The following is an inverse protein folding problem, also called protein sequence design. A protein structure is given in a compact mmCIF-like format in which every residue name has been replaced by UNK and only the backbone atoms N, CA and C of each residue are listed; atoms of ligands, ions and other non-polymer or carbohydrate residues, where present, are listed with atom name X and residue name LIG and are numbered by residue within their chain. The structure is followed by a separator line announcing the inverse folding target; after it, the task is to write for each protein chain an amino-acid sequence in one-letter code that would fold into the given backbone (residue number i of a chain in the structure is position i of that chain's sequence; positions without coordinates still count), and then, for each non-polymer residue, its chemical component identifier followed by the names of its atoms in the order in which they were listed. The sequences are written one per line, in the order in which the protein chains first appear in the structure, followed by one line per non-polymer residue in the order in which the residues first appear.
data_IF_138243154030
#
_entry.id   IF_138243154030
#
_cell.length_a   1.000
_cell.length_b   1.000
_cell.length_c   1.000
_cell.angle_alpha   90.00
_cell.angle_beta   90.00
_cell.angle_gamma   90.00
#
_symmetry.space_group_name_H-M   'P 1'
#
loop_
_entity.id
_entity.type
_entity.pdbx_description
1 polymer ?
#
# COMPACT_ATOMS: atom_id res chain seq x y z
N UNK A 1 -19.86 -4.87 -1.29
CA UNK A 1 -19.33 -4.26 -0.60
C UNK A 1 -17.48 -5.24 -0.65
N UNK A 2 -17.53 -6.38 -0.79
CA UNK A 2 -16.29 -7.22 -1.18
C UNK A 2 -15.50 -6.83 -2.58
N UNK A 3 -16.47 -6.41 -3.61
CA UNK A 3 -15.20 -5.76 -4.62
C UNK A 3 -14.30 -4.93 -4.78
N UNK A 4 -14.43 -4.18 -3.77
CA UNK A 4 -13.59 -3.03 -3.22
C UNK A 4 -12.36 -3.86 -2.31
N UNK A 5 -12.60 -5.13 -1.76
CA UNK A 5 -11.20 -5.15 -1.34
C UNK A 5 -10.64 -6.34 -1.79
N UNK A 6 -11.25 -6.67 -2.78
CA UNK A 6 -10.61 -8.11 -4.46
C UNK A 6 -9.66 -7.04 -4.91
N UNK A 7 -10.20 -5.74 -5.42
CA UNK A 7 -9.22 -4.78 -6.54
C UNK A 7 -8.10 -4.43 -5.39
N UNK A 8 -8.25 -3.83 -4.56
CA UNK A 8 -7.34 -3.51 -3.73
C UNK A 8 -5.76 -4.22 -3.25
N UNK A 9 -6.86 -6.29 -3.07
CA UNK A 9 -5.61 -6.90 -2.88
C UNK A 9 -4.72 -7.15 -4.15
N UNK A 10 -5.36 -7.18 -5.66
CA UNK A 10 -4.75 -7.42 -6.33
C UNK A 10 -3.82 -6.45 -7.07
N UNK A 11 -4.09 -5.41 -6.65
CA UNK A 11 -3.67 -4.09 -7.57
C UNK A 11 -3.03 -3.36 -6.94
N UNK A 12 -2.90 -3.09 -5.11
CA UNK A 12 -2.55 -1.93 -4.89
C UNK A 12 -1.77 -2.67 -3.48
N UNK A 13 -2.43 -3.60 -2.59
CA UNK A 13 -1.44 -4.37 -1.74
C UNK A 13 0.03 -4.50 -2.05
N UNK A 14 0.35 -4.69 -2.78
CA UNK A 14 2.09 -4.64 -3.51
C UNK A 14 2.82 -3.25 -3.36
N UNK A 15 2.04 -1.84 -3.45
CA UNK A 15 2.38 -0.72 -2.80
C UNK A 15 2.01 0.05 -1.28
N UNK A 16 1.06 -0.76 -1.22
CA UNK A 16 0.69 -0.47 0.61
C UNK A 16 1.79 -1.40 1.18
N UNK A 17 2.18 -2.64 0.65
CA UNK A 17 3.30 -2.68 1.74
C UNK A 17 4.69 -2.73 1.37
N UNK A 18 4.85 -1.78 0.14
CA UNK A 18 6.37 -1.97 -0.17
C UNK A 18 6.52 0.16 0.78
N UNK A 19 5.78 0.26 0.86
CA UNK A 19 5.36 2.11 1.31
C UNK A 19 5.51 2.06 3.07
N UNK A 20 4.02 1.32 3.51
CA UNK A 20 4.08 1.60 4.96
C UNK A 20 5.20 0.67 5.62
N UNK A 21 5.94 -0.29 5.24
CA UNK A 21 6.59 -1.27 5.66
C UNK A 21 8.20 -0.48 6.37
N UNK A 22 8.54 0.72 5.25
CA UNK A 22 9.25 1.55 6.11
C UNK A 22 11.13 0.52 5.76
N UNK A 23 11.15 0.15 4.72
CA UNK A 23 12.45 -0.85 4.62
C UNK A 23 12.42 -2.29 5.54
N UNK A 24 12.08 -2.42 6.19
CA UNK A 24 12.31 -3.26 7.71
C UNK A 24 11.55 -4.93 6.79
N UNK A 25 12.70 -5.25 5.84
CA UNK A 25 12.55 -6.52 5.23
C UNK A 25 12.25 -7.56 5.59
N UNK A 26 12.42 -7.60 6.82
CA UNK A 26 12.41 -9.17 7.82
C UNK A 26 10.73 -9.04 8.08
N UNK A 27 9.83 -8.55 8.01
CA UNK A 27 8.41 -8.62 8.48
C UNK A 27 7.55 -9.25 7.17
N UNK A 28 8.07 -8.79 6.09
CA UNK A 28 7.30 -9.15 5.20
C UNK A 28 7.68 -10.76 4.72
N UNK A 29 8.70 -11.34 4.78
CA UNK A 29 8.92 -12.75 4.13
C UNK A 29 7.88 -13.80 5.39
N UNK A 30 7.59 -13.45 6.34
CA UNK A 30 6.60 -14.32 7.25
C UNK A 30 5.33 -14.47 6.50
N UNK A 31 4.38 -13.02 5.62
CA UNK A 31 3.53 -13.03 4.63
C UNK A 31 3.93 -14.11 3.03
N UNK A 32 5.12 -14.22 2.53
CA UNK A 32 5.19 -14.97 1.54
C UNK A 32 5.18 -16.40 2.10
N UNK A 33 5.57 -16.70 3.31
CA UNK A 33 5.45 -18.21 3.44
C UNK A 33 4.78 -18.75 4.40
N UNK A 34 3.62 -18.04 4.66
CA UNK A 34 2.41 -18.60 5.27
C UNK A 34 1.55 -18.80 4.40
N UNK A 35 1.40 -19.99 4.14
CA UNK A 35 0.97 -21.26 3.23
C UNK A 35 -1.18 -21.20 3.08
N UNK A 36 -1.22 -20.87 4.45
CA UNK A 36 -2.59 -20.44 4.60
C UNK A 36 -3.05 -19.12 4.83
N UNK A 37 -2.24 -17.79 4.36
CA UNK A 37 -2.09 -16.47 3.71
C UNK A 37 -3.03 -16.50 2.27
N UNK A 38 -3.86 -16.04 1.71
CA UNK A 38 -4.17 -15.81 0.86
C UNK A 38 -3.86 -15.74 -0.44
N UNK A 39 -3.45 -16.19 -1.32
CA UNK A 39 -2.64 -16.38 -2.47
C UNK A 39 -2.14 -14.84 -3.24
N UNK A 40 -3.07 -14.20 -3.38
CA UNK A 40 -2.94 -12.73 -3.83
C UNK A 40 -1.95 -11.91 -2.91
N UNK A 41 -2.59 -12.02 -1.69
CA UNK A 41 -2.00 -11.43 -0.61
C UNK A 41 0.09 -11.77 -0.20
N UNK A 42 0.19 -12.97 -0.98
CA UNK A 42 1.15 -13.54 -0.64
C UNK A 42 1.66 -13.05 -1.90
N UNK A 43 1.48 -12.92 -3.29
CA UNK A 43 1.84 -12.51 -4.47
C UNK A 43 1.81 -11.12 -4.36
N UNK A 44 1.42 -9.99 -3.93
CA UNK A 44 1.34 -8.66 -3.55
C UNK A 44 2.90 -8.35 -2.68
N UNK A 45 2.85 -9.89 -1.59
CA UNK A 45 4.43 -9.61 -0.77
C UNK A 45 5.75 -9.73 -1.44
N UNK A 46 5.21 -11.12 -2.28
CA UNK A 46 6.26 -11.42 -3.26
C UNK A 46 6.64 -10.26 -4.08
N UNK A 47 6.26 -9.13 -5.00
CA UNK A 47 5.93 -7.85 -5.61
C UNK A 47 6.53 -6.99 -5.18
N UNK A 48 6.10 -6.49 -3.79
CA UNK A 48 6.84 -5.73 -2.49
C UNK A 48 8.31 -5.76 -2.24
N UNK A 49 8.82 -7.35 -2.10
CA UNK A 49 9.94 -7.56 -1.94
C UNK A 49 10.74 -7.39 -3.24
N UNK A 50 10.50 -7.46 -4.66
CA UNK A 50 10.87 -7.26 -5.90
C UNK A 50 11.42 -5.52 -6.12
N UNK A 51 9.89 -4.82 -5.64
CA UNK A 51 10.39 -2.81 -5.27
C UNK A 51 11.14 -2.76 -4.24
N UNK A 52 11.54 -3.21 -3.13
CA UNK A 52 12.45 -2.80 -1.94
C UNK A 52 14.00 -3.28 -3.01
N UNK A 53 13.67 -4.58 -3.68
CA UNK A 53 15.36 -5.03 -4.11
C UNK A 53 15.39 -3.67 -5.16
N UNK A 54 14.29 -3.42 -6.23
CA UNK A 54 14.85 -2.01 -7.22
C UNK A 54 15.28 -0.75 -6.87
N UNK A 55 14.73 -0.67 -5.83
CA UNK A 55 15.01 0.62 -4.81
C UNK A 55 15.95 0.25 -3.35
N UNK A 56 17.01 -0.61 -3.99
CA UNK A 56 18.04 -0.93 -2.80
C UNK A 56 17.89 -1.33 -1.36
N UNK A 57 16.74 -1.37 -1.24
CA UNK A 57 16.82 -1.73 0.12
C UNK A 57 16.86 -2.88 0.33
N UNK A 58 17.13 -3.98 -0.51
CA UNK A 58 17.88 -5.35 -0.25
C UNK A 58 18.38 -5.90 -1.33
N UNK A 59 19.20 -6.81 -1.43
CA UNK A 59 20.30 -6.96 -2.42
C UNK A 59 19.50 -8.12 -3.14
N UNK A 60 19.69 -7.80 -4.67
CA UNK A 60 19.23 -8.42 -5.66
C UNK A 60 19.41 -10.30 -5.35
N UNK A 61 20.83 -10.50 -5.23
CA UNK A 61 20.98 -11.74 -4.60
C UNK A 61 20.25 -12.40 -3.49
N UNK A 62 19.93 -11.79 -2.51
CA UNK A 62 19.69 -12.35 -1.28
C UNK A 62 18.26 -12.53 -1.16
N UNK A 63 17.12 -11.46 -2.46
CA UNK A 63 16.03 -11.37 -2.62
C UNK A 63 15.75 -12.81 -3.47
N UNK A 64 16.77 -13.12 -4.80
CA UNK A 64 16.86 -14.34 -5.45
C UNK A 64 16.92 -15.60 -4.58
N UNK A 65 17.93 -15.85 -3.26
CA UNK A 65 17.86 -16.69 -3.07
C UNK A 65 16.85 -17.14 -1.87
N UNK A 66 16.30 -16.36 -1.59
CA UNK A 66 15.06 -16.32 -0.74
C UNK A 66 13.93 -17.05 -1.70
N UNK A 67 13.72 -16.62 -2.93
CA UNK A 67 12.72 -16.32 -3.77
C UNK A 67 13.25 -18.30 -4.32
N UNK A 68 14.57 -18.27 -4.35
CA UNK A 68 14.48 -19.71 -4.98
C UNK A 68 14.55 -20.80 -4.12
N UNK A 69 14.57 -20.40 -2.78
CA UNK A 69 14.07 -21.31 -1.67
C UNK A 69 12.54 -21.81 -1.71
N UNK A 70 12.45 -21.25 -1.90
CA UNK A 70 10.38 -21.72 -2.29
C UNK A 70 10.14 -22.05 -3.22
N UNK A 71 10.90 -22.67 -4.60
CA UNK A 71 10.40 -23.73 -5.27
C UNK A 71 10.68 -25.00 -5.06
N UNK A 72 9.89 -25.56 -3.97
CA UNK A 72 10.04 -26.74 -3.85
C UNK A 72 8.81 -28.14 -3.70
N UNK A 73 7.87 -26.84 -4.05
CA UNK A 73 6.89 -27.95 -4.60
C UNK A 73 5.49 -28.57 -3.38
N UNK A 74 6.11 -27.76 -2.15
CA UNK A 74 5.50 -27.64 -0.99
C UNK A 74 4.82 -26.45 -0.12
N UNK A 75 5.44 -25.49 -1.23
CA UNK A 75 4.98 -24.18 -0.57
C UNK A 75 3.66 -23.76 -0.95
N UNK A 76 3.02 -24.57 -2.12
CA UNK A 76 1.63 -24.07 -2.47
C UNK A 76 0.49 -25.22 -2.83
N UNK A 77 -0.71 -25.02 -3.30
CA UNK A 77 -1.78 -25.61 -3.86
C UNK A 77 -1.32 -25.86 -5.91
N UNK A 78 -1.59 -27.16 -6.03
CA UNK A 78 -1.36 -27.18 -7.58
C UNK A 78 -1.83 -25.75 -8.54
N UNK A 79 -2.71 -25.61 -7.74
CA UNK A 79 -3.56 -24.67 -8.90
C UNK A 79 -3.72 -22.78 -8.46
N UNK A 80 -2.39 -22.66 -7.11
CA UNK A 80 -1.93 -21.87 -6.44
C UNK A 80 -1.47 -20.38 -7.26
N UNK A 81 -1.45 -18.94 -7.42
CA UNK A 81 -0.53 -18.56 -8.02
C UNK A 81 1.07 -18.36 -7.32
N UNK A 82 1.23 -18.73 -6.37
CA UNK A 82 2.21 -18.83 -5.82
C UNK A 82 3.67 -18.54 -6.11
N UNK A 83 4.04 -20.07 -6.80
CA UNK A 83 5.10 -20.51 -7.65
C UNK A 83 5.42 -19.30 -9.21
N UNK A 84 3.94 -19.21 -10.01
CA UNK A 84 4.20 -18.60 -11.17
C UNK A 84 4.65 -16.92 -10.47
N UNK A 85 4.13 -16.37 -9.91
CA UNK A 85 4.70 -14.95 -9.19
C UNK A 85 6.18 -15.30 -8.39
N UNK A 86 6.31 -15.80 -7.84
CA UNK A 86 8.06 -16.07 -7.62
C UNK A 86 8.86 -16.11 -8.56
N UNK A 87 8.38 -16.85 -9.92
CA UNK A 87 9.55 -17.13 -10.96
C UNK A 87 9.03 -15.52 -12.05
N UNK A 88 7.62 -14.88 -12.00
CA UNK A 88 7.60 -13.94 -12.61
C UNK A 88 8.30 -12.86 -11.35
N UNK A 89 8.56 -12.49 -10.59
CA UNK A 89 9.21 -11.91 -9.99
C UNK A 89 10.75 -12.05 -9.97
N UNK A 90 11.11 -13.12 -9.98
CA UNK A 90 12.58 -13.50 -10.02
C UNK A 90 13.25 -12.42 -12.06
N UNK A 91 12.24 -12.58 -12.98
CA UNK A 91 12.55 -12.44 -14.10
C UNK A 91 12.53 -11.12 -14.16
N UNK A 92 11.75 -10.00 -13.81
CA UNK A 92 11.58 -8.78 -12.80
C UNK A 92 13.31 -8.34 -12.18
N UNK A 93 14.10 -9.28 -11.58
CA UNK A 93 15.20 -8.91 -11.04
C UNK A 93 16.24 -9.65 -11.95
N UNK A 94 15.85 -9.92 -13.45
CA UNK A 94 17.10 -10.40 -13.74
C UNK A 94 17.61 -12.12 -13.67
N UNK A 95 17.15 -13.28 -13.84
CA UNK A 95 17.14 -14.61 -13.29
C UNK A 95 17.83 -15.61 -13.49
N UNK A 96 19.33 -15.01 -14.23
CA UNK A 96 20.47 -15.37 -14.74
C UNK A 96 21.10 -16.72 -14.23
N UNK A 97 21.39 -16.39 -12.47
CA UNK A 97 21.78 -17.45 -11.74
C UNK A 97 21.22 -17.83 -11.41
N UNK A 98 19.32 -18.37 -11.19
CA UNK A 98 18.39 -18.84 -10.82
C UNK A 98 17.83 -19.72 -12.05
N UNK A 99 18.03 -19.73 -12.96
CA UNK A 99 17.97 -20.02 -14.12
C UNK A 99 17.48 -22.02 -13.89
N UNK A 100 18.67 -22.20 -13.56
CA UNK A 100 18.79 -24.19 -13.29
C UNK A 100 17.46 -24.12 -12.53
N UNK A 101 17.25 -23.48 -11.46
CA UNK A 101 15.99 -23.52 -10.26
C UNK A 101 14.57 -23.47 -11.12
N UNK A 102 14.11 -22.23 -11.68
CA UNK A 102 13.40 -22.23 -12.70
C UNK A 102 12.64 -23.38 -13.72
N UNK A 103 14.14 -23.75 -14.08
CA UNK A 103 13.78 -24.58 -15.21
C UNK A 103 13.43 -26.32 -13.95
N UNK A 104 13.40 -26.79 -13.85
CA UNK A 104 13.66 -27.49 -12.00
C UNK A 104 11.64 -27.19 -12.00
N UNK A 105 11.88 -26.13 -12.03
CA UNK A 105 10.09 -26.22 -11.31
C UNK A 105 9.37 -26.16 -12.77
N UNK A 106 9.46 -25.80 -13.70
CA UNK A 106 9.09 -26.39 -14.90
C UNK A 106 8.78 -27.49 -15.46
N UNK A 107 9.65 -28.28 -15.12
CA UNK A 107 10.33 -29.80 -15.00
C UNK A 107 8.93 -30.44 -14.13
N UNK A 108 8.85 -29.79 -12.56
CA UNK A 108 8.10 -30.40 -11.80
C UNK A 108 6.58 -30.02 -12.06
N UNK A 109 6.33 -29.11 -13.04
CA UNK A 109 4.71 -29.12 -13.06
C UNK A 109 4.41 -27.62 -12.19
N UNK A 110 5.51 -26.97 -11.34
CA UNK A 110 4.79 -25.68 -10.75
C UNK A 110 4.42 -24.71 -11.12
N UNK A 111 4.78 -24.22 -12.33
CA UNK A 111 4.24 -23.17 -13.45
C UNK A 111 3.34 -23.10 -13.96
N UNK A 112 2.13 -22.43 -13.80
CA UNK A 112 0.67 -22.38 -14.29
C UNK A 112 1.34 -21.29 -16.03
N UNK A 113 1.65 -22.08 -17.08
CA UNK A 113 1.71 -21.57 -18.25
C UNK A 113 1.23 -20.52 -18.96
N UNK A 114 -0.20 -20.26 -18.53
CA UNK A 114 -1.22 -19.06 -18.62
C UNK A 114 -0.32 -18.04 -18.21
N UNK A 115 0.63 -17.79 -16.69
CA UNK A 115 1.10 -16.89 -16.41
C UNK A 115 2.80 -16.43 -17.18
N UNK A 116 3.11 -17.26 -17.16
CA UNK A 116 4.32 -17.03 -18.03
C UNK A 116 5.09 -18.91 -18.39
N UNK A 117 5.65 -18.32 -19.54
CA UNK A 117 6.34 -19.60 -19.96
C UNK A 117 7.87 -19.33 -20.28
N UNK A 118 8.54 -20.87 -20.29
CA UNK A 118 10.00 -20.66 -20.48
C UNK A 118 10.46 -20.14 -20.75
N UNK A 119 9.97 -20.28 -22.59
CA UNK A 119 11.15 -19.08 -23.74
C UNK A 119 10.77 -17.93 -23.37
N UNK A 120 9.64 -17.40 -22.92
CA UNK A 120 9.55 -15.77 -22.40
C UNK A 120 10.51 -15.41 -21.69
N UNK A 121 10.58 -16.56 -20.46
CA UNK A 121 11.75 -15.86 -19.46
C UNK A 121 13.46 -16.25 -20.47
N UNK A 122 13.76 -17.13 -20.81
CA UNK A 122 15.17 -16.70 -22.00
C UNK A 122 15.50 -15.74 -22.70
N UNK A 123 13.91 -15.26 -23.01
CA UNK A 123 14.29 -14.42 -24.03
C UNK A 123 14.47 -12.99 -23.18
N UNK A 124 14.30 -13.05 -21.91
CA UNK A 124 14.33 -12.03 -20.74
C UNK A 124 15.76 -11.94 -20.03
N UNK A 125 16.14 -12.92 -19.96
CA UNK A 125 17.98 -12.74 -19.70
C UNK A 125 18.26 -12.21 -20.28
N UNK A 126 18.45 -12.05 -21.77
CA UNK A 126 19.10 -11.18 -22.50
C UNK A 126 19.42 -9.97 -22.66
N UNK A 127 17.75 -8.99 -21.48
CA UNK A 127 17.85 -7.88 -21.00
C UNK A 127 19.34 -7.81 -19.96
N UNK A 128 19.54 -6.72 -20.05
CA UNK A 128 20.52 -6.14 -19.28
C UNK A 128 20.00 -6.07 -17.67
N UNK A 129 20.53 -6.66 -16.77
CA UNK A 129 20.42 -6.55 -15.35
C UNK A 129 19.62 -4.92 -14.50
N UNK A 130 20.66 -4.17 -15.27
CA UNK A 130 20.36 -2.53 -15.17
C UNK A 130 19.07 -2.59 -15.68
N UNK A 131 18.83 -2.86 -17.04
CA UNK A 131 17.42 -1.90 -17.43
C UNK A 131 16.04 -3.07 -16.91
N UNK A 132 16.51 -4.13 -16.37
CA UNK A 132 15.12 -4.67 -15.55
C UNK A 132 15.31 -4.11 -14.09
N UNK A 133 16.37 -3.37 -13.47
CA UNK A 133 16.10 -2.71 -12.09
C UNK A 133 15.30 -1.40 -12.35
N UNK A 134 15.46 -0.58 -13.82
CA UNK A 134 14.79 0.58 -14.11
C UNK A 134 13.83 0.41 -14.10
N UNK A 135 13.41 -0.94 -15.07
CA UNK A 135 11.77 -0.77 -15.33
C UNK A 135 11.50 -1.20 -13.87
N UNK A 136 11.48 -2.14 -12.88
CA UNK A 136 10.96 -1.42 -11.48
C UNK A 136 10.94 -0.36 -11.23
N UNK A 137 11.93 0.36 -11.04
CA UNK A 137 11.98 2.19 -10.29
C UNK A 137 10.75 2.66 -11.10
N UNK A 138 10.65 2.42 -12.35
CA UNK A 138 9.64 3.40 -12.97
C UNK A 138 8.29 3.06 -12.59
N UNK A 139 7.75 1.68 -12.52
CA UNK A 139 6.96 0.90 -12.21
C UNK A 139 6.35 1.43 -10.35
N UNK A 140 7.28 1.78 -10.05
CA UNK A 140 7.09 2.35 -8.62
C UNK A 140 6.80 3.65 -8.55
N UNK A 141 7.82 4.28 -9.40
CA UNK A 141 7.16 5.78 -9.68
C UNK A 141 5.85 6.01 -9.99
N UNK A 142 5.55 5.45 -11.38
CA UNK A 142 4.21 5.36 -11.53
C UNK A 142 3.06 4.81 -11.05
N UNK A 143 3.61 4.03 -9.76
CA UNK A 143 2.48 3.51 -8.97
C UNK A 143 2.24 3.45 -7.64
N UNK A 144 3.05 5.04 -7.15
CA UNK A 144 3.44 5.38 -5.99
C UNK A 144 3.33 7.05 -6.05
N UNK A 145 1.76 7.21 -6.59
CA UNK A 145 1.85 9.21 -6.53
C UNK A 145 1.85 9.90 -5.35
N UNK A 146 2.18 10.64 -5.23
CA UNK A 146 1.93 11.83 -4.18
C UNK A 146 0.42 11.96 -4.35
N UNK A 147 -0.19 11.55 -5.02
CA UNK A 147 -1.82 12.06 -4.76
C UNK A 147 -2.84 10.93 -5.46
N UNK A 148 -2.81 9.90 -3.88
CA UNK A 148 -3.74 8.47 -3.52
C UNK A 148 -4.69 8.56 -4.25
N UNK A 149 -5.85 9.86 -4.24
CA UNK A 149 -6.70 10.75 -4.56
C UNK A 149 -7.07 10.23 -6.51
N UNK A 150 -6.10 10.85 -6.57
CA UNK A 150 -5.64 10.67 -8.61
C UNK A 150 -5.16 9.86 -9.08
N UNK A 151 -5.27 8.84 -8.42
CA UNK A 151 -4.33 7.43 -8.38
C UNK A 151 -5.77 6.86 -8.57
N UNK A 152 -6.79 6.79 -7.38
CA UNK A 152 -7.85 5.69 -7.75
C UNK A 152 -8.99 6.34 -8.57
N UNK A 153 -8.64 7.28 -9.17
CA UNK A 153 -9.97 7.63 -10.15
C UNK A 153 -10.05 6.81 -11.37
N UNK A 154 -9.18 5.69 -11.74
CA UNK A 154 -9.37 5.23 -12.78
C UNK A 154 -10.37 3.79 -12.19
N UNK A 155 -10.69 3.73 -11.09
CA UNK A 155 -11.21 2.53 -10.32
C UNK A 155 -13.15 2.73 -10.62
N UNK A 156 -13.77 1.58 -11.10
CA UNK A 156 -14.81 1.14 -11.81
C UNK A 156 -16.09 1.87 -11.01
N UNK A 157 -16.10 1.73 -9.55
CA UNK A 157 -16.84 2.64 -8.77
C UNK A 157 -16.36 3.86 -8.38
N UNK A 158 -15.45 4.87 -9.19
CA UNK A 158 -15.07 5.82 -8.97
C UNK A 158 -16.25 7.28 -9.75
N UNK A 159 -17.47 7.09 -9.39
CA UNK A 159 -18.28 8.26 -9.58
C UNK A 159 -18.19 9.70 -9.62
N UNK A 160 -17.65 10.83 -10.16
CA UNK A 160 -17.64 11.91 -10.29
C UNK A 160 -18.43 12.86 -9.95
N UNK A 161 -19.35 12.39 -9.32
CA UNK A 161 -20.80 12.12 -9.04
C UNK A 161 -21.48 13.95 -8.63
N UNK A 162 -22.20 14.41 -8.97
CA UNK A 162 -22.27 16.05 -8.83
C UNK A 162 -22.13 16.84 -7.46
N UNK A 163 -20.86 17.45 -7.32
CA UNK A 163 -19.96 17.60 -6.04
C UNK A 163 -20.89 17.20 -4.75
N UNK A 164 -21.30 16.13 -4.09
CA UNK A 164 -21.84 16.12 -3.00
C UNK A 164 -21.29 16.49 -1.41
N UNK A 165 -19.41 16.83 -2.06
CA UNK A 165 -18.64 17.48 -1.10
C UNK A 165 -18.81 18.65 -1.49
N UNK A 166 -19.50 19.93 -1.31
CA UNK A 166 -18.97 21.41 -1.34
C UNK A 166 -17.70 21.06 -0.60
N UNK A 167 -17.23 22.21 -1.61
CA UNK A 167 -16.03 22.45 -0.27
C UNK A 167 -15.56 22.79 1.51
N UNK A 168 -15.30 21.93 2.20
CA UNK A 168 -15.08 21.91 3.70
C UNK A 168 -14.33 23.37 3.71
N UNK A 169 -15.63 24.88 3.32
CA UNK A 169 -15.25 25.53 3.69
C UNK A 169 -14.71 25.67 5.25
N UNK A 170 -13.38 25.99 5.45
CA UNK A 170 -13.03 26.13 6.56
C UNK A 170 -13.38 27.50 7.19
N UNK A 171 -14.80 26.86 7.89
CA UNK A 171 -15.59 28.01 8.39
C UNK A 171 -14.69 28.18 9.84
N UNK A 172 -13.80 29.06 9.82
CA UNK A 172 -12.84 29.61 10.88
C UNK A 172 -14.47 29.78 11.89
N UNK A 173 -13.99 29.19 13.02
CA UNK A 173 -14.92 28.93 14.35
C UNK A 173 -15.45 30.74 15.24
N UNK A 174 -16.42 30.78 14.90
CA UNK A 174 -16.87 32.18 15.42
C UNK A 174 -15.63 32.11 16.59
N UNK A 175 -15.14 33.24 16.27
CA UNK A 175 -14.45 34.00 17.33
C UNK A 175 -15.07 33.94 18.54
N UNK A 176 -14.99 33.45 19.68
CA UNK A 176 -15.86 33.53 21.34
C UNK A 176 -15.69 35.34 21.70
N UNK A 177 -16.54 35.78 21.88
CA UNK A 177 -16.52 37.01 22.40
C UNK A 177 -15.83 36.80 23.58
N UNK A 178 -14.69 37.23 23.36
CA UNK A 178 -13.47 37.67 24.47
C UNK A 178 -14.78 37.81 26.40
N UNK A 179 -14.09 36.60 26.76
CA UNK A 179 -14.38 36.68 28.37
C UNK A 179 -14.73 37.48 29.28
N UNK A 180 -13.86 38.56 28.80
CA UNK A 180 -13.30 39.58 29.71
C UNK A 180 -14.81 40.54 29.84
N UNK A 181 -15.32 40.55 28.40
CA UNK A 181 -16.84 41.64 28.61
C UNK A 181 -18.50 41.12 29.14
N UNK A 182 -18.21 39.64 28.90
CA UNK A 182 -19.55 39.15 29.64
C UNK A 182 -19.52 39.00 31.35
N UNK A 183 -18.24 39.02 32.13
CA UNK A 183 -17.90 39.56 32.80
C UNK A 183 -18.17 40.94 33.66
N UNK A 184 -17.95 42.12 33.27
CA UNK A 184 -18.00 43.68 32.69
C UNK A 184 -19.63 43.36 33.46
N UNK A 185 -20.43 43.24 32.20
CA UNK A 185 -21.42 43.28 32.41
C UNK A 185 -22.43 42.30 33.33
N UNK A 186 -21.85 41.57 33.86
CA UNK A 186 -22.45 40.45 34.59
C UNK A 186 -21.87 41.57 36.72
N UNK A 187 -20.94 41.87 36.08
CA UNK A 187 -20.60 42.98 37.51
C UNK A 187 -21.53 44.41 38.02
N UNK A 188 -21.51 44.60 36.56
CA UNK A 188 -22.79 46.23 36.23
C UNK A 188 -24.31 45.58 37.10
N UNK A 189 -24.73 44.93 36.24
CA UNK A 189 -25.76 44.27 36.75
C UNK A 189 -26.15 44.09 38.58
N UNK A 190 -25.15 43.15 38.76
CA UNK A 190 -24.91 43.07 40.69
C UNK A 190 -25.18 43.91 41.18
N UNK A 191 -24.57 44.78 40.85
CA UNK A 191 -24.34 46.46 41.71
C UNK A 191 -25.43 47.52 41.79
N UNK A 192 -26.26 47.41 40.37
CA UNK A 192 -27.52 48.00 40.43
C UNK A 192 -28.49 47.08 41.00
N UNK A 193 -29.07 46.21 41.32
CA UNK A 193 -29.27 45.27 42.06
C UNK A 193 -29.35 45.42 43.39
N UNK A 194 -28.10 45.59 44.13
CA UNK A 194 -27.89 45.61 45.53
C UNK A 194 -28.35 47.27 45.72
N UNK A 195 -28.07 48.48 44.98
CA UNK A 195 -28.22 49.76 44.79
C UNK A 195 -29.94 49.75 44.78
N UNK A 196 -30.74 49.52 44.21
CA UNK A 196 -32.61 48.99 44.11
C UNK A 196 -33.06 48.35 45.59
N UNK A 197 -31.96 47.18 45.66
CA UNK A 197 -32.62 46.87 47.33
C UNK A 197 -32.09 47.76 48.46
N UNK A 198 -31.60 48.59 48.44
CA UNK A 198 -31.07 49.36 49.69
C UNK A 198 -31.63 50.51 49.91
N UNK A 199 -32.50 50.81 48.64
CA UNK A 199 -33.81 52.10 48.51
C UNK A 199 -34.74 51.70 49.43
N UNK A 200 -35.38 50.61 48.81
CA UNK A 200 -36.59 50.11 49.21
C UNK A 200 -36.35 49.20 50.86
N UNK A 201 -35.54 49.94 51.55
CA UNK A 201 -35.55 49.42 53.58
C UNK A 201 -35.42 50.77 54.16
N UNK A 202 -35.28 52.28 53.23
CA UNK A 202 -35.59 53.54 54.21
C UNK A 202 -37.03 53.77 54.12
N UNK A 203 -38.12 52.96 53.84
CA UNK A 203 -39.48 53.79 54.56
C UNK A 203 -40.19 53.35 55.59
#
# INVERSE_FOLDING_TARGET
MEPLYDDLITEELRMVLFHTWGGAVEGIKPLVITKEAYEYCRSAAIDALTYATGSGYVSREATLDFFSSLLTGDEAKPDDIFWSSLVSSMCDLHPEEVMPVIRKAFEDDLIDLFYIDLESIEKEVAVSKEKKLEQIRQVIERDSPDDVHKYMEWWAMYDPGPGLFGTPSVTTPPSQPDGRQQKAKKKKKRKMAKASKKKNRRR
#
